data_IF_012445651973
#
_entry.id   IF_012445651973
#
_cell.length_a   1.000
_cell.length_b   1.000
_cell.length_c   1.000
_cell.angle_alpha   90.00
_cell.angle_beta   90.00
_cell.angle_gamma   90.00
#
_symmetry.space_group_name_H-M   'P 1'
#
loop_
_entity.id
_entity.type
_entity.pdbx_description
1 polymer ?
#
# COMPACT_ATOMS: atom_id res chain seq x y z
N UNK A 1 -4.59 9.70 -20.79
CA UNK A 1 -5.73 11.32 -20.71
C UNK A 1 -4.53 12.17 -19.76
N UNK A 2 -4.59 13.56 -20.66
CA UNK A 2 -3.68 14.42 -19.61
C UNK A 2 -4.38 15.21 -18.76
N UNK A 3 -4.32 15.17 -17.14
CA UNK A 3 -4.92 16.45 -16.11
C UNK A 3 -3.88 17.26 -16.26
N UNK A 4 -5.36 18.62 -16.08
CA UNK A 4 -4.09 19.49 -15.35
C UNK A 4 -4.03 19.77 -13.84
N UNK A 5 -2.92 19.14 -13.33
CA UNK A 5 -2.78 18.74 -12.07
C UNK A 5 -1.40 19.36 -11.05
N UNK A 6 -1.28 20.48 -10.23
CA UNK A 6 -0.20 19.98 -10.01
C UNK A 6 0.44 18.79 -8.31
N UNK A 7 1.12 18.71 -8.82
CA UNK A 7 1.52 17.07 -8.72
C UNK A 7 2.01 17.15 -7.19
N UNK A 8 2.85 18.18 -7.09
CA UNK A 8 3.50 18.44 -5.40
C UNK A 8 2.44 18.89 -4.47
N UNK A 9 0.87 19.68 -5.17
CA UNK A 9 0.33 20.16 -4.10
C UNK A 9 -0.60 19.37 -3.83
N UNK A 10 -1.16 18.61 -4.88
CA UNK A 10 -2.07 17.08 -4.77
C UNK A 10 -1.15 16.09 -3.96
N UNK A 11 0.13 15.90 -4.47
CA UNK A 11 0.54 14.73 -3.41
C UNK A 11 0.55 14.99 -1.93
N UNK A 12 1.03 16.37 -1.62
CA UNK A 12 1.07 16.72 -0.29
C UNK A 12 -0.53 16.95 0.30
N UNK A 13 -1.40 17.90 -0.29
CA UNK A 13 -2.91 17.48 -0.13
C UNK A 13 -3.17 15.81 0.74
N UNK A 14 -3.21 15.24 0.56
CA UNK A 14 -3.33 13.41 -0.29
C UNK A 14 -2.38 12.95 1.54
N UNK A 15 -1.54 13.25 1.28
CA UNK A 15 -0.66 12.96 2.30
C UNK A 15 -0.79 13.64 3.43
N UNK A 16 -1.09 15.05 3.99
CA UNK A 16 -1.53 15.84 5.00
C UNK A 16 -3.33 15.02 5.49
N UNK A 17 -3.99 14.67 4.91
CA UNK A 17 -5.15 14.20 4.87
C UNK A 17 -5.29 13.00 5.52
N UNK A 18 -4.07 11.91 4.72
CA UNK A 18 -4.35 10.76 5.20
C UNK A 18 -3.38 10.98 6.50
N UNK A 19 -2.30 11.59 6.86
CA UNK A 19 -1.64 11.61 8.08
C UNK A 19 -2.61 12.40 9.31
N UNK A 20 -3.37 13.24 9.18
CA UNK A 20 -4.66 13.28 9.66
C UNK A 20 -5.89 12.66 10.13
N UNK A 21 -6.15 12.08 9.47
CA UNK A 21 -7.05 10.47 9.47
C UNK A 21 -6.33 9.58 10.28
N UNK A 22 -4.87 9.49 10.75
CA UNK A 22 -4.07 8.54 11.22
C UNK A 22 -3.37 9.11 12.50
N UNK A 23 -3.62 10.29 12.71
CA UNK A 23 -2.80 11.25 14.11
C UNK A 23 -3.99 10.61 15.36
N UNK A 24 -4.88 10.59 14.93
CA UNK A 24 -6.09 9.52 15.97
C UNK A 24 -5.41 8.25 16.51
N UNK A 25 -5.33 8.48 18.11
CA UNK A 25 -5.30 6.76 18.47
C UNK A 25 -6.53 5.79 18.30
N UNK A 26 -6.57 4.85 17.87
CA UNK A 26 -7.35 3.82 17.79
C UNK A 26 -7.72 2.60 18.60
N UNK A 27 -6.37 2.20 19.18
CA UNK A 27 -6.21 1.72 20.29
C UNK A 27 -5.05 1.74 20.92
N UNK A 28 -4.98 1.31 22.21
CA UNK A 28 -4.07 0.87 23.24
C UNK A 28 -2.67 0.67 22.58
N UNK A 29 -2.21 1.56 22.07
CA UNK A 29 -0.86 1.01 21.66
C UNK A 29 0.25 1.46 22.48
N UNK A 30 1.23 -0.06 22.67
CA UNK A 30 2.03 0.56 23.79
C UNK A 30 3.11 1.01 23.64
N UNK A 31 3.67 1.92 24.70
CA UNK A 31 4.20 3.29 24.83
C UNK A 31 5.88 3.04 23.88
N UNK A 32 5.89 2.25 23.71
CA UNK A 32 7.18 2.11 22.80
C UNK A 32 6.93 1.67 21.29
N UNK A 33 6.14 0.94 20.96
CA UNK A 33 5.46 0.24 19.53
C UNK A 33 5.02 1.44 18.65
N UNK A 34 3.82 2.99 20.06
CA UNK A 34 3.60 3.97 18.99
C UNK A 34 5.14 4.88 18.28
N UNK A 35 6.48 4.71 18.98
CA UNK A 35 7.36 5.61 18.81
C UNK A 35 7.28 5.48 16.98
N UNK A 36 7.56 4.69 16.43
CA UNK A 36 7.42 4.36 14.84
C UNK A 36 6.45 4.84 13.77
N UNK A 37 5.20 4.88 14.76
CA UNK A 37 4.41 5.13 13.69
C UNK A 37 3.94 6.70 14.04
N UNK A 38 4.35 7.23 14.70
CA UNK A 38 4.47 8.87 15.18
C UNK A 38 5.42 9.47 14.31
N UNK A 39 6.91 8.63 14.40
CA UNK A 39 7.67 9.30 13.78
C UNK A 39 7.54 9.10 12.08
N UNK A 40 6.94 7.98 11.26
CA UNK A 40 6.76 8.10 10.20
C UNK A 40 5.67 8.99 9.89
N UNK A 41 4.67 9.53 10.36
CA UNK A 41 3.48 10.10 10.40
C UNK A 41 4.05 11.39 10.95
N UNK A 42 5.02 11.97 11.40
CA UNK A 42 5.47 13.03 11.34
C UNK A 42 6.20 13.77 9.97
N UNK A 43 7.41 12.22 9.92
CA UNK A 43 8.20 12.68 8.32
C UNK A 43 7.08 12.51 7.39
N UNK A 44 6.00 11.83 6.89
CA UNK A 44 4.83 11.75 5.98
C UNK A 44 4.51 13.37 6.06
N UNK A 45 4.30 14.10 6.98
CA UNK A 45 3.83 15.35 7.45
C UNK A 45 4.50 16.71 7.12
N UNK A 46 5.78 16.56 7.18
CA UNK A 46 6.91 16.99 6.91
C UNK A 46 7.27 17.28 5.58
N UNK A 47 6.69 16.37 4.64
CA UNK A 47 7.16 16.05 3.45
C UNK A 47 5.72 16.33 2.62
N UNK A 48 4.67 16.51 3.13
CA UNK A 48 3.86 16.88 2.87
C UNK A 48 3.34 18.43 2.78
N UNK A 49 3.73 19.09 3.63
CA UNK A 49 3.82 20.26 3.76
C UNK A 49 5.43 20.86 2.88
N UNK A 50 6.28 20.30 2.57
CA UNK A 50 7.31 21.19 2.01
C UNK A 50 6.79 20.68 0.91
N UNK A 51 6.01 19.51 0.22
CA UNK A 51 5.83 19.41 -1.80
C UNK A 51 4.70 20.65 -1.61
N UNK A 52 3.60 20.45 -0.55
CA UNK A 52 2.34 21.89 -0.96
C UNK A 52 3.07 23.50 -1.28
N UNK A 53 4.34 23.65 0.06
CA UNK A 53 4.72 24.52 -0.21
C UNK A 53 5.80 24.69 -1.84
N UNK A 54 6.57 23.83 -2.20
CA UNK A 54 7.27 23.75 -3.12
C UNK A 54 6.33 23.73 -4.59
N UNK A 55 4.76 23.51 -4.66
CA UNK A 55 3.94 23.66 -5.45
C UNK A 55 3.50 25.02 -5.58
N UNK A 56 3.49 25.91 -4.65
CA UNK A 56 3.40 27.16 -5.24
C UNK A 56 4.49 28.00 -5.33
N UNK A 57 5.76 27.70 -5.15
CA UNK A 57 6.96 28.18 -5.32
C UNK A 57 7.66 27.44 -6.77
N UNK A 58 8.03 26.56 -6.51
CA UNK A 58 8.16 26.27 -8.31
C UNK A 58 7.66 24.68 -8.16
N UNK A 59 6.72 24.75 -8.76
CA UNK A 59 5.76 23.66 -9.35
C UNK A 59 6.45 22.85 -10.41
N UNK A 60 6.91 21.58 -9.99
CA UNK A 60 7.65 20.42 -11.10
C UNK A 60 6.59 20.00 -12.09
N UNK A 61 5.14 20.12 -11.86
CA UNK A 61 4.86 19.64 -13.26
C UNK A 61 3.12 20.17 -12.60
N UNK A 62 2.88 20.51 -13.94
CA UNK A 62 0.80 21.05 -14.22
C UNK A 62 0.59 19.86 -15.12
N UNK A 63 0.88 19.00 -15.52
CA UNK A 63 -0.03 18.02 -16.46
C UNK A 63 0.71 16.19 -15.73
N UNK A 64 -0.57 16.06 -15.20
CA UNK A 64 -0.14 14.36 -15.37
C UNK A 64 -1.01 13.55 -16.93
N UNK A 65 -0.06 12.87 -17.34
CA UNK A 65 -0.34 12.14 -18.58
C UNK A 65 -0.39 10.64 -17.67
N UNK A 66 -2.07 10.20 -17.38
CA UNK A 66 -2.11 9.10 -17.19
C UNK A 66 -2.18 8.71 -18.20
N UNK A 67 -1.09 7.52 -18.05
CA UNK A 67 -0.59 6.61 -18.75
C UNK A 67 -1.55 4.86 -18.58
N UNK A 68 -1.96 4.37 -18.69
CA UNK A 68 -2.40 2.89 -18.72
C UNK A 68 -4.26 3.57 -18.47
N UNK A 69 -4.84 2.43 -17.69
CA UNK A 69 -6.56 2.99 -17.21
C UNK A 69 -6.00 3.30 -16.06
N UNK A 70 -7.32 4.11 -15.46
CA UNK A 70 -7.84 5.11 -14.64
C UNK A 70 -8.43 3.63 -14.02
N UNK A 71 -9.14 3.33 -13.77
CA UNK A 71 -10.36 2.39 -13.40
C UNK A 71 -9.21 1.23 -12.59
N UNK A 72 -8.28 0.46 -13.40
CA UNK A 72 -6.99 -0.21 -13.07
C UNK A 72 -6.20 -0.08 -11.83
N UNK A 73 -6.47 1.72 -12.08
CA UNK A 73 -5.43 2.09 -10.53
C UNK A 73 -6.82 2.11 -9.33
N UNK A 74 -7.55 2.50 -9.64
CA UNK A 74 -8.71 2.74 -8.73
C UNK A 74 -9.10 1.26 -8.26
N UNK A 75 -9.24 0.15 -8.95
CA UNK A 75 -9.29 -1.25 -8.44
C UNK A 75 -8.40 -1.53 -7.93
N UNK A 76 -6.89 -1.32 -8.24
CA UNK A 76 -5.62 -1.59 -7.05
C UNK A 76 -6.07 -0.81 -5.54
N UNK A 77 -6.27 0.54 -6.36
CA UNK A 77 -6.60 1.34 -4.88
C UNK A 77 -7.29 0.34 -3.93
N UNK A 78 -8.60 0.12 -4.38
CA UNK A 78 -9.21 -0.61 -3.41
C UNK A 78 -9.00 -1.80 -3.05
N UNK A 79 -8.36 -2.67 -3.85
CA UNK A 79 -7.61 -4.37 -3.40
C UNK A 79 -6.57 -3.75 -2.15
N UNK A 80 -6.00 -2.76 -2.40
CA UNK A 80 -5.59 -2.60 -1.33
C UNK A 80 -6.27 -2.06 0.21
N UNK A 81 -6.97 -1.21 0.13
CA UNK A 81 -8.04 -1.23 1.36
C UNK A 81 -8.10 -2.30 1.56
N UNK A 82 -9.39 -3.20 0.61
CA UNK A 82 -10.14 -4.76 1.26
C UNK A 82 -8.69 -5.71 1.58
N UNK A 83 -7.53 -5.46 1.48
CA UNK A 83 -6.17 -6.15 1.53
C UNK A 83 -6.32 -6.21 2.92
N UNK A 84 -6.03 -4.81 3.45
CA UNK A 84 -5.67 -4.11 4.65
C UNK A 84 -6.85 -4.78 5.88
N UNK A 85 -8.17 -3.82 5.29
CA UNK A 85 -9.42 -4.84 6.15
C UNK A 85 -9.57 -6.23 6.35
N UNK A 86 -9.32 -7.08 5.59
CA UNK A 86 -9.11 -8.22 5.46
C UNK A 86 -7.65 -9.29 6.91
N UNK A 87 -6.42 -8.07 6.96
CA UNK A 87 -5.63 -9.14 7.09
C UNK A 87 -5.62 -9.21 8.82
N UNK A 88 -6.72 -8.47 9.19
CA UNK A 88 -7.19 -8.69 11.04
C UNK A 88 -8.22 -9.88 11.01
N UNK A 89 -8.94 -10.21 9.80
CA UNK A 89 -9.66 -11.16 10.01
C UNK A 89 -9.47 -12.97 9.67
N UNK A 90 -8.73 -12.66 8.26
CA UNK A 90 -7.95 -14.12 7.73
C UNK A 90 -6.32 -13.96 8.22
N UNK A 91 -5.52 -13.00 8.73
CA UNK A 91 -4.54 -13.12 9.26
C UNK A 91 -3.62 -12.54 7.88
N UNK A 92 -2.85 -12.16 8.38
CA UNK A 92 -1.57 -11.60 7.14
C UNK A 92 -0.74 -12.14 6.43
N UNK A 93 -0.41 -13.59 6.90
CA UNK A 93 -0.41 -14.48 5.55
C UNK A 93 -1.15 -15.10 5.02
N UNK A 94 -2.53 -15.53 4.87
CA UNK A 94 -3.54 -16.05 4.09
C UNK A 94 -4.17 -14.83 3.06
N UNK A 95 -4.21 -13.44 3.76
CA UNK A 95 -4.23 -12.39 3.00
C UNK A 95 -3.73 -11.71 2.41
N UNK A 96 -2.25 -11.84 2.34
CA UNK A 96 -1.21 -11.06 1.73
C UNK A 96 -0.87 -12.77 0.87
N UNK A 97 -1.07 -13.89 0.39
CA UNK A 97 -1.21 -14.80 -0.10
C UNK A 97 -2.27 -14.07 -1.30
N UNK A 98 -3.37 -14.18 -1.05
CA UNK A 98 -4.64 -14.06 -1.98
C UNK A 98 -4.94 -12.58 -2.70
N UNK A 99 -4.22 -11.49 -2.20
CA UNK A 99 -3.72 -10.39 -2.48
C UNK A 99 -2.91 -10.60 -3.66
N UNK A 100 -2.12 -11.00 -3.26
CA UNK A 100 -0.90 -11.06 -4.32
C UNK A 100 -1.24 -11.93 -5.59
N UNK A 101 -1.89 -13.55 -4.87
CA UNK A 101 -2.49 -14.03 -6.33
C UNK A 101 -3.78 -13.53 -6.96
N UNK A 102 -4.34 -12.74 -6.76
CA UNK A 102 -5.60 -11.64 -7.48
C UNK A 102 -4.57 -10.80 -7.89
N UNK A 103 -3.50 -9.53 -7.06
CA UNK A 103 -3.14 -8.65 -8.20
C UNK A 103 -1.82 -9.28 -9.43
N UNK A 104 -1.75 -10.62 -9.17
CA UNK A 104 -0.91 -10.89 -10.00
C UNK A 104 -2.04 -11.37 -11.24
N UNK A 105 -3.04 -12.27 -11.22
CA UNK A 105 -3.71 -12.18 -12.36
C UNK A 105 -4.40 -11.63 -12.47
N UNK A 106 -4.76 -10.28 -11.83
CA UNK A 106 -5.37 -9.08 -12.28
C UNK A 106 -4.64 -8.33 -13.24
N UNK A 107 -3.42 -7.93 -12.82
CA UNK A 107 -2.33 -7.09 -14.16
C UNK A 107 -1.53 -7.92 -14.92
N UNK A 108 -1.33 -9.25 -14.84
CA UNK A 108 -0.90 -10.03 -15.75
C UNK A 108 -2.08 -9.95 -17.02
N UNK A 109 -3.66 -10.36 -16.66
CA UNK A 109 -4.50 -10.39 -17.38
C UNK A 109 -5.05 -8.70 -18.39
N UNK A 110 -3.61 -7.88 -18.01
CA UNK A 110 -3.69 -6.61 -19.48
C UNK A 110 -2.66 -7.07 -20.56
N UNK A 111 -1.84 -7.80 -20.15
CA UNK A 111 -0.91 -8.55 -21.13
C UNK A 111 -0.93 -9.25 -21.99
N UNK A 112 -1.29 -10.38 -21.38
CA UNK A 112 -1.05 -11.47 -21.77
C UNK A 112 -2.34 -12.60 -20.95
N UNK A 113 -2.65 -13.74 -21.65
CA UNK A 113 -4.12 -14.56 -20.89
C UNK A 113 -3.82 -15.39 -20.15
N UNK A 114 -4.07 -15.25 -19.02
CA UNK A 114 -3.08 -16.07 -17.80
C UNK A 114 -4.20 -17.49 -17.63
N UNK A 115 -3.57 -18.37 -18.02
CA UNK A 115 -4.16 -20.12 -17.97
C UNK A 115 -3.54 -20.48 -16.09
N UNK A 116 -4.12 -21.11 -15.78
CA UNK A 116 -4.07 -21.87 -14.56
C UNK A 116 -2.68 -22.13 -14.59
N UNK A 117 -2.19 -23.39 -15.69
CA UNK A 117 -0.81 -23.52 -15.54
C UNK A 117 -0.17 -22.79 -15.46
N UNK A 118 -0.09 -21.38 -16.28
CA UNK A 118 0.59 -20.00 -15.97
C UNK A 118 1.04 -19.92 -14.22
N UNK A 119 -0.71 -19.52 -13.61
CA UNK A 119 -0.34 -19.20 -12.55
C UNK A 119 0.50 -20.22 -11.79
N UNK A 120 0.56 -21.52 -11.82
CA UNK A 120 1.15 -22.28 -10.97
C UNK A 120 2.35 -22.46 -11.04
N UNK A 121 2.76 -21.93 -12.29
CA UNK A 121 4.40 -21.61 -12.42
C UNK A 121 4.46 -20.09 -11.73
N UNK A 122 4.01 -19.47 -11.08
CA UNK A 122 4.18 -17.93 -10.32
C UNK A 122 4.16 -18.43 -8.98
N UNK A 123 3.00 -19.32 -9.02
CA UNK A 123 3.08 -20.09 -7.56
C UNK A 123 4.07 -19.88 -6.94
N UNK A 124 5.35 -20.64 -6.53
CA UNK A 124 6.37 -20.92 -5.62
C UNK A 124 7.08 -19.25 -5.73
N UNK A 125 7.09 -18.26 -7.01
CA UNK A 125 7.73 -17.15 -6.22
C UNK A 125 6.61 -16.04 -5.60
N UNK A 126 5.51 -16.27 -5.60
CA UNK A 126 4.34 -15.56 -4.65
C UNK A 126 4.37 -15.88 -3.12
N UNK A 127 4.46 -17.30 -3.15
CA UNK A 127 4.90 -18.13 -2.04
C UNK A 127 6.72 -17.90 -1.33
N UNK A 128 7.66 -17.70 -2.14
CA UNK A 128 8.64 -17.73 -1.55
C UNK A 128 8.58 -16.13 -0.72
N UNK A 129 8.03 -15.27 -1.74
CA UNK A 129 8.23 -13.57 -2.08
C UNK A 129 7.56 -13.42 -0.37
N UNK A 130 6.31 -13.81 -0.52
CA UNK A 130 5.23 -13.21 1.31
C UNK A 130 5.97 -14.26 2.03
N UNK A 131 6.71 -15.10 1.91
CA UNK A 131 7.25 -16.33 3.23
C UNK A 131 8.47 -15.39 3.82
N UNK A 132 9.43 -15.27 2.51
CA UNK A 132 10.27 -13.96 2.75
C UNK A 132 9.92 -13.11 3.64
N UNK A 133 9.06 -12.17 3.06
CA UNK A 133 8.32 -11.30 4.40
C UNK A 133 8.04 -11.64 5.28
N UNK A 134 7.07 -12.30 5.62
CA UNK A 134 6.44 -12.94 6.61
C UNK A 134 7.88 -13.39 7.91
N UNK A 135 8.37 -14.74 7.49
CA UNK A 135 10.45 -14.69 8.47
C UNK A 135 10.80 -13.39 8.77
N UNK A 136 11.05 -12.16 7.57
CA UNK A 136 11.87 -11.05 7.83
C UNK A 136 10.76 -10.02 9.25
N UNK A 137 9.37 -10.24 9.07
CA UNK A 137 8.96 -9.74 10.39
C UNK A 137 8.93 -10.26 11.58
N UNK A 138 8.35 -11.99 11.30
CA UNK A 138 8.36 -12.57 12.58
C UNK A 138 9.39 -12.77 13.20
N UNK A 139 10.64 -13.25 12.82
CA UNK A 139 12.16 -13.97 13.27
C UNK A 139 12.99 -12.66 13.59
N UNK A 140 13.64 -12.22 12.48
CA UNK A 140 14.67 -10.65 11.89
C UNK A 140 13.41 -9.81 12.83
N UNK A 141 12.83 -9.47 12.54
CA UNK A 141 12.41 -7.85 13.18
C UNK A 141 11.21 -8.16 14.55
N UNK A 142 10.65 -9.49 14.79
CA UNK A 142 10.25 -9.81 15.97
C UNK A 142 8.91 -9.16 16.64
N UNK A 143 8.24 -8.83 15.03
CA UNK A 143 7.02 -8.44 14.85
C UNK A 143 6.02 -9.21 14.97
N UNK A 144 5.01 -8.75 16.00
CA UNK A 144 3.64 -9.67 15.86
C UNK A 144 3.09 -9.08 14.53
N UNK A 145 2.97 -10.00 13.76
CA UNK A 145 1.89 -9.90 12.58
C UNK A 145 0.17 -10.03 13.12
N UNK A 146 -0.58 -9.91 13.04
CA UNK A 146 -2.03 -10.64 12.84
C UNK A 146 -2.36 -12.16 12.25
N UNK A 147 -2.18 -13.12 13.61
CA UNK A 147 -2.85 -14.12 13.56
C UNK A 147 -4.65 -14.00 13.27
N UNK A 148 -5.09 -14.67 12.13
CA UNK A 148 -6.31 -14.64 11.32
C UNK A 148 -7.23 -15.77 12.34
N UNK A 149 -8.72 -15.96 12.06
CA UNK A 149 -9.47 -16.77 12.53
C UNK A 149 -8.73 -18.32 12.26
N UNK A 150 -8.19 -18.29 11.75
CA UNK A 150 -7.84 -19.77 10.81
C UNK A 150 -6.06 -20.26 11.86
N UNK A 151 -5.37 -19.18 11.75
CA UNK A 151 -3.85 -19.56 12.12
C UNK A 151 -3.28 -18.23 12.48
#
# INVERSE_FOLDING_TARGET
MIVRLNTDIAAGALGLTFGAALWFPRADIGRLSIIFPRAVLLILTLISVALIVKGFVKPSGRQVEITGSPLRLVTVIIGFFLWWGLVDLLGFLLTTLIAFFALTWYLARVETVVSWQRMLKWSPIIVVLVGVFYLTFTEVLNVRLPTGLFF
#
